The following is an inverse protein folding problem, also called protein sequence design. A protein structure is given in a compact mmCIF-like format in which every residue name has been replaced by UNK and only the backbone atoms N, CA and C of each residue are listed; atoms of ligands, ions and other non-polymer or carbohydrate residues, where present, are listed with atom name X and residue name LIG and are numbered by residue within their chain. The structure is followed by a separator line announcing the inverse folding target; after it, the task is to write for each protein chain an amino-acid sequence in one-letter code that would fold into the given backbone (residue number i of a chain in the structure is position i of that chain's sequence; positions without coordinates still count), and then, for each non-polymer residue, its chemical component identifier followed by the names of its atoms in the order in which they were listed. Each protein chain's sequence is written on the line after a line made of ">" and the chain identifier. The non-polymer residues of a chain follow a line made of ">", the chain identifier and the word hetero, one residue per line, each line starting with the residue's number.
data_IF_968034940775
#
_entry.id   IF_968034940775
#
_cell.length_a   1.000
_cell.length_b   1.000
_cell.length_c   1.000
_cell.angle_alpha   90.00
_cell.angle_beta   90.00
_cell.angle_gamma   90.00
#
_symmetry.space_group_name_H-M   'P 1'
#
loop_
_entity.id
_entity.type
_entity.pdbx_description
1 polymer ?
#
# COMPACT_ATOMS: atom_id res chain seq x y z
N UNK A 1 5.47 43.66 -1.92
CA UNK A 1 4.83 42.79 -3.27
C UNK A 1 6.12 42.39 -3.72
N UNK A 2 6.27 40.79 -4.19
CA UNK A 2 5.39 39.84 -4.58
C UNK A 2 6.93 39.41 -4.51
N UNK A 3 6.60 37.96 -3.64
CA UNK A 3 8.61 37.45 -4.31
C UNK A 3 7.80 36.39 -5.36
N UNK A 4 8.25 36.61 -6.37
CA UNK A 4 8.44 35.83 -7.88
C UNK A 4 8.82 34.31 -7.22
N UNK A 5 8.49 33.19 -6.75
CA UNK A 5 9.00 32.51 -6.51
C UNK A 5 8.73 31.68 -8.02
N UNK A 6 10.10 31.50 -8.75
CA UNK A 6 9.95 30.41 -9.97
C UNK A 6 9.90 29.48 -9.64
N UNK A 7 8.54 28.96 -9.87
CA UNK A 7 8.12 27.62 -9.65
C UNK A 7 8.69 27.10 -10.76
N UNK A 8 9.59 26.07 -10.05
CA UNK A 8 10.19 24.44 -11.22
C UNK A 8 9.10 23.75 -11.32
N UNK A 9 8.95 23.61 -13.16
CA UNK A 9 8.23 23.00 -14.00
C UNK A 9 8.79 21.39 -13.84
N UNK A 10 7.96 20.27 -13.58
CA UNK A 10 8.70 19.72 -14.39
C UNK A 10 8.44 19.13 -16.10
N UNK A 11 7.40 19.63 -16.48
CA UNK A 11 7.19 19.82 -18.09
C UNK A 11 5.96 20.83 -17.77
N UNK A 12 5.99 21.51 -18.82
CA UNK A 12 4.47 22.21 -19.43
C UNK A 12 4.14 22.18 -21.26
N UNK A 13 2.56 22.03 -20.86
CA UNK A 13 2.64 21.51 -22.27
C UNK A 13 0.96 22.77 -22.83
N UNK A 14 1.08 23.29 -23.70
CA UNK A 14 0.42 24.54 -24.52
C UNK A 14 -0.73 24.20 -25.74
N UNK A 15 -1.90 23.91 -25.23
CA UNK A 15 -2.45 23.13 -26.20
C UNK A 15 -3.41 25.28 -26.21
N UNK A 16 -3.40 25.16 -27.93
CA UNK A 16 -3.83 26.56 -28.59
C UNK A 16 -3.86 27.85 -27.28
N UNK A 17 -4.55 28.19 -26.91
CA UNK A 17 -4.59 29.65 -26.03
C UNK A 17 -4.23 28.84 -24.51
N UNK A 18 -4.10 27.59 -24.19
CA UNK A 18 -3.96 26.84 -22.62
C UNK A 18 -2.64 26.31 -21.89
N UNK A 19 -2.07 26.67 -21.57
CA UNK A 19 -0.52 26.23 -20.95
C UNK A 19 -1.15 25.31 -19.70
N UNK A 20 -0.30 24.28 -19.85
CA UNK A 20 -0.03 23.45 -18.60
C UNK A 20 0.55 23.25 -17.89
N UNK A 21 1.38 23.88 -16.60
CA UNK A 21 2.39 23.16 -16.21
C UNK A 21 2.27 22.09 -14.80
N UNK A 22 3.09 21.00 -15.37
CA UNK A 22 3.26 20.10 -14.16
C UNK A 22 3.98 20.65 -13.51
N UNK A 23 3.73 20.35 -11.64
CA UNK A 23 4.79 20.62 -10.42
C UNK A 23 5.11 19.22 -10.05
N UNK A 24 6.43 19.11 -10.47
CA UNK A 24 7.11 17.96 -10.09
C UNK A 24 6.97 18.52 -8.43
N UNK A 25 6.34 16.77 -7.82
CA UNK A 25 6.47 16.94 -5.88
C UNK A 25 7.96 16.87 -5.44
N UNK A 26 8.07 18.20 -4.75
CA UNK A 26 9.58 18.12 -4.02
C UNK A 26 9.94 16.61 -3.71
N UNK A 27 11.56 16.67 -3.90
CA UNK A 27 12.08 15.18 -3.84
C UNK A 27 12.10 14.86 -2.01
N UNK A 28 11.27 13.56 -1.96
CA UNK A 28 11.79 12.84 -0.90
C UNK A 28 12.91 13.06 -0.05
N UNK A 29 12.84 13.21 1.05
CA UNK A 29 14.38 12.88 1.75
C UNK A 29 14.69 11.42 2.04
N UNK A 30 15.67 10.91 2.05
CA UNK A 30 15.99 9.29 2.14
C UNK A 30 15.12 8.46 3.35
N UNK A 31 14.90 9.63 4.42
CA UNK A 31 14.53 9.26 5.74
C UNK A 31 12.78 8.75 5.75
N UNK A 32 12.30 9.84 4.47
CA UNK A 32 10.57 9.80 4.02
C UNK A 32 10.65 8.85 3.58
N UNK A 33 11.53 8.36 2.52
CA UNK A 33 11.95 6.81 1.89
C UNK A 33 11.51 6.13 2.44
N UNK A 34 12.34 5.92 3.83
CA UNK A 34 12.56 4.61 4.23
C UNK A 34 11.55 3.97 4.97
N UNK A 35 11.01 5.50 5.94
CA UNK A 35 9.41 5.50 6.61
C UNK A 35 8.41 4.79 5.66
N UNK A 36 8.35 5.11 4.35
CA UNK A 36 7.58 4.89 3.94
C UNK A 36 6.97 3.10 3.58
N UNK A 37 8.73 3.16 2.57
CA UNK A 37 8.83 1.67 2.42
C UNK A 37 8.94 0.69 3.83
N UNK A 38 9.09 1.30 4.86
CA UNK A 38 8.86 0.03 6.12
C UNK A 38 7.25 -0.43 6.06
N UNK A 39 6.99 1.26 6.26
CA UNK A 39 5.08 1.09 6.33
C UNK A 39 4.68 0.27 4.88
N UNK A 40 5.34 0.12 3.87
CA UNK A 40 4.58 -0.90 2.80
C UNK A 40 4.74 -2.25 2.94
N UNK A 41 6.11 -2.44 3.35
CA UNK A 41 6.49 -3.82 3.96
C UNK A 41 5.96 -4.19 5.15
N UNK A 42 5.14 -3.52 5.90
CA UNK A 42 4.52 -3.78 7.17
C UNK A 42 3.03 -4.45 7.07
N UNK A 43 2.19 -3.55 5.56
CA UNK A 43 1.22 -4.04 5.05
C UNK A 43 1.09 -4.96 4.11
N UNK A 44 2.36 -5.13 3.67
CA UNK A 44 2.28 -6.16 2.53
C UNK A 44 2.35 -7.57 2.83
N UNK A 45 3.02 -7.83 4.74
CA UNK A 45 3.69 -8.74 5.57
C UNK A 45 1.82 -9.11 6.17
N UNK A 46 0.77 -8.19 6.73
CA UNK A 46 -0.10 -8.41 7.05
C UNK A 46 -0.81 -8.81 6.15
N UNK A 47 -1.11 -8.40 5.09
CA UNK A 47 -1.73 -9.04 3.56
C UNK A 47 -1.98 -10.48 3.71
N UNK A 48 -0.13 -11.08 3.83
CA UNK A 48 0.11 -12.38 3.38
C UNK A 48 -0.29 -12.77 4.47
N UNK A 49 -0.33 -12.33 5.57
CA UNK A 49 -0.43 -13.45 6.81
C UNK A 49 -2.27 -13.32 7.18
N UNK A 50 -2.94 -12.22 6.82
CA UNK A 50 -4.42 -12.60 6.81
C UNK A 50 -4.89 -13.57 5.44
N UNK A 51 -4.29 -14.11 4.60
CA UNK A 51 -4.52 -14.93 3.47
C UNK A 51 -4.04 -16.11 4.22
N UNK A 52 -3.05 -16.39 4.73
CA UNK A 52 -2.45 -17.68 5.59
C UNK A 52 -3.28 -17.88 6.68
N UNK A 53 -4.05 -17.09 7.44
CA UNK A 53 -5.27 -17.53 8.71
C UNK A 53 -6.33 -17.88 8.19
N UNK A 54 -6.79 -17.20 6.75
CA UNK A 54 -7.80 -17.76 6.62
C UNK A 54 -8.03 -19.16 5.65
N UNK A 55 -6.79 -19.39 5.11
CA UNK A 55 -6.39 -20.82 5.00
C UNK A 55 -6.55 -21.89 5.78
N UNK A 56 -5.90 -21.54 7.20
CA UNK A 56 -5.62 -22.31 8.22
C UNK A 56 -7.06 -22.63 8.76
N UNK A 57 -8.12 -21.33 8.96
CA UNK A 57 -9.51 -21.77 9.52
C UNK A 57 -10.11 -22.40 8.00
N UNK A 58 -10.13 -22.99 7.04
CA UNK A 58 -10.35 -23.37 5.96
C UNK A 58 -10.33 -25.00 6.34
N UNK A 59 -8.83 -25.53 6.16
CA UNK A 59 -8.79 -26.33 6.72
C UNK A 59 -9.35 -27.07 8.16
N UNK A 60 -9.45 -26.44 9.29
CA UNK A 60 -9.82 -26.84 10.20
C UNK A 60 -11.65 -27.25 9.78
N UNK A 61 -12.32 -26.47 9.31
CA UNK A 61 -13.65 -26.70 9.08
C UNK A 61 -13.90 -28.12 7.97
N UNK A 62 -12.93 -28.16 6.79
CA UNK A 62 -13.12 -29.42 6.30
C UNK A 62 -12.64 -30.88 6.88
N UNK A 63 -12.19 -30.70 7.77
CA UNK A 63 -11.25 -31.51 8.83
C UNK A 63 -12.21 -31.79 10.13
N UNK A 64 -13.69 -31.09 10.49
CA UNK A 64 -14.75 -31.65 10.93
C UNK A 64 -15.63 -32.05 10.16
N UNK A 65 -16.31 -31.47 9.47
CA UNK A 65 -17.46 -32.30 8.04
C UNK A 65 -16.84 -33.90 8.11
N UNK A 66 -15.36 -34.03 7.45
CA UNK A 66 -15.21 -35.37 6.97
C UNK A 66 -15.03 -36.53 8.03
N UNK A 67 -15.23 -35.93 9.50
CA UNK A 67 -15.12 -36.85 10.78
C UNK A 67 -15.79 -36.52 11.31
N UNK A 68 -16.91 -37.42 11.87
CA UNK A 68 -18.23 -37.32 12.84
C UNK A 68 -17.48 -37.94 13.93
N UNK A 69 -16.51 -38.00 14.68
CA UNK A 69 -16.20 -38.34 15.59
C UNK A 69 -15.76 -37.55 16.64
N UNK A 70 -16.22 -37.06 17.72
CA UNK A 70 -16.32 -35.79 18.76
C UNK A 70 -14.64 -36.09 19.73
N UNK A 71 -14.10 -34.95 19.71
CA UNK A 71 -13.21 -35.09 20.27
C UNK A 71 -13.05 -34.75 21.73
N UNK A 72 -13.95 -36.05 22.27
CA UNK A 72 -13.67 -35.78 23.63
C UNK A 72 -12.19 -35.98 24.73
N UNK A 73 -12.25 -34.08 25.56
CA UNK A 73 -10.92 -33.72 25.76
C UNK A 73 -10.66 -34.27 27.45
N UNK A 74 -9.94 -35.50 27.39
CA UNK A 74 -10.04 -36.08 28.74
C UNK A 74 -9.42 -35.37 29.60
#
# INVERSE_FOLDING_TARGET
>A
MEQTKTQKYAATYKFGNTTVNIVAPPPKTPEEIERILKEYHQAGWECWQSILEEEKENITEETTHVRGIPIIRL
#
